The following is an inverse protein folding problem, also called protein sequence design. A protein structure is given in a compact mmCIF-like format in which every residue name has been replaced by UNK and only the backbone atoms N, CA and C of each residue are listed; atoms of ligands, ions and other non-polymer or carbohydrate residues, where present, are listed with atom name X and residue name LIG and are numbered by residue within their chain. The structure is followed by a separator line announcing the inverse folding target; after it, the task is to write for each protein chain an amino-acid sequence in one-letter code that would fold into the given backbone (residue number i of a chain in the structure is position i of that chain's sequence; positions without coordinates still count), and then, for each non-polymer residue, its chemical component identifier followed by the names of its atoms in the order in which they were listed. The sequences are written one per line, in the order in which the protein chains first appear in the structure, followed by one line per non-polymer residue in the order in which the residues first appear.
data_IF_499470840119
#
_entry.id   IF_499470840119
#
_cell.length_a   1.000
_cell.length_b   1.000
_cell.length_c   1.000
_cell.angle_alpha   90.00
_cell.angle_beta   90.00
_cell.angle_gamma   90.00
#
_symmetry.space_group_name_H-M   'P 1'
#
loop_
_entity.id
_entity.type
_entity.pdbx_description
1 polymer ?
#
# COMPACT_ATOMS: atom_id res chain seq x y z
N UNK A 1 -24.73 -52.13 -2.08
CA UNK A 1 -24.39 -50.87 -1.47
C UNK A 1 -23.30 -50.18 -1.71
N UNK A 2 -22.12 -50.31 -2.59
CA UNK A 2 -20.81 -49.78 -2.63
C UNK A 2 -20.76 -48.52 -3.55
N UNK A 3 -22.32 -48.14 -4.02
CA UNK A 3 -22.55 -46.90 -5.56
C UNK A 3 -22.76 -45.59 -4.60
N UNK A 4 -23.31 -45.65 -3.84
CA UNK A 4 -24.16 -44.44 -2.53
C UNK A 4 -23.02 -44.08 -2.54
N UNK A 5 -22.05 -44.66 -1.67
CA UNK A 5 -20.66 -44.18 -0.94
C UNK A 5 -19.64 -42.96 -1.57
N UNK A 6 -19.49 -43.43 -2.66
CA UNK A 6 -18.73 -42.59 -3.86
C UNK A 6 -19.34 -41.74 -4.85
N UNK A 7 -20.72 -41.51 -4.35
CA UNK A 7 -21.56 -40.24 -4.85
C UNK A 7 -21.83 -39.52 -3.99
N UNK A 8 -21.88 -39.71 -1.97
CA UNK A 8 -21.35 -38.91 -1.55
C UNK A 8 -20.28 -38.39 -1.30
N UNK A 9 -18.73 -38.62 -1.52
CA UNK A 9 -17.14 -38.36 -1.29
C UNK A 9 -17.33 -37.35 -3.05
N UNK A 10 -17.99 -37.49 -4.03
CA UNK A 10 -17.69 -37.16 -5.29
C UNK A 10 -18.55 -35.05 -4.97
N UNK A 11 -19.36 -35.35 -4.23
CA UNK A 11 -20.29 -34.38 -3.72
C UNK A 11 -19.30 -33.42 -2.58
N UNK A 12 -18.86 -33.96 -1.39
CA UNK A 12 -18.49 -33.06 -0.12
C UNK A 12 -16.89 -32.88 -0.96
N UNK A 13 -16.15 -33.06 -1.85
CA UNK A 13 -14.68 -32.91 -2.87
C UNK A 13 -15.27 -31.83 -3.52
N UNK A 14 -16.51 -31.68 -3.95
CA UNK A 14 -16.88 -30.50 -4.86
C UNK A 14 -17.28 -29.38 -4.08
N UNK A 15 -18.13 -29.18 -2.66
CA UNK A 15 -18.28 -28.57 -1.90
C UNK A 15 -16.69 -28.17 -0.83
N UNK A 16 -15.39 -28.96 -0.77
CA UNK A 16 -14.60 -28.61 -0.17
C UNK A 16 -13.66 -27.96 -1.69
N UNK A 17 -13.86 -28.13 -2.84
CA UNK A 17 -13.47 -27.01 -4.00
C UNK A 17 -14.09 -25.59 -3.81
N UNK A 18 -15.27 -25.60 -3.99
CA UNK A 18 -16.03 -24.19 -3.27
C UNK A 18 -15.99 -23.23 -2.76
N UNK A 19 -15.49 -24.03 -1.44
CA UNK A 19 -14.82 -22.95 -0.39
C UNK A 19 -13.71 -22.44 -0.34
N UNK A 20 -12.81 -22.66 -1.55
CA UNK A 20 -11.78 -22.00 -1.36
C UNK A 20 -11.91 -20.39 -2.58
N UNK A 21 -13.30 -20.00 -2.31
CA UNK A 21 -13.21 -18.51 -3.11
C UNK A 21 -11.90 -17.46 -2.30
N UNK A 22 -10.98 -17.66 -2.83
CA UNK A 22 -9.99 -16.79 -2.72
C UNK A 22 -10.57 -15.43 -2.31
N UNK A 23 -11.01 -14.33 -1.83
CA UNK A 23 -11.40 -13.10 -1.99
C UNK A 23 -9.78 -12.58 -2.53
N UNK A 24 -10.29 -12.30 -3.65
CA UNK A 24 -9.03 -11.29 -4.97
C UNK A 24 -9.30 -10.02 -3.92
N UNK A 25 -7.94 -9.71 -3.54
CA UNK A 25 -7.73 -8.22 -2.86
C UNK A 25 -8.28 -7.16 -3.58
N UNK A 26 -9.62 -6.62 -3.62
CA UNK A 26 -9.92 -5.96 -4.56
C UNK A 26 -10.49 -4.01 -3.68
N UNK A 27 -9.81 -4.12 -2.78
CA UNK A 27 -9.74 -2.84 -1.91
C UNK A 27 -8.51 -1.98 -1.67
N UNK A 28 -7.50 -2.43 -2.30
CA UNK A 28 -6.22 -1.84 -2.28
C UNK A 28 -6.33 -1.07 -3.75
N UNK A 29 -5.66 0.14 -3.47
CA UNK A 29 -5.04 1.14 -4.37
C UNK A 29 -3.49 1.94 -4.15
N UNK A 30 -3.25 1.69 -5.01
CA UNK A 30 -1.22 1.91 -4.95
C UNK A 30 -1.24 3.27 -5.32
N UNK A 31 -0.87 4.65 -4.79
CA UNK A 31 -0.42 5.93 -5.00
C UNK A 31 0.65 6.12 -4.77
N UNK A 32 1.23 6.73 -5.85
CA UNK A 32 2.66 7.49 -6.38
C UNK A 32 2.90 8.59 -5.92
N UNK A 33 3.94 8.70 -4.70
CA UNK A 33 4.66 9.91 -3.68
C UNK A 33 5.64 10.04 -4.11
N UNK A 34 5.69 11.64 -4.38
CA UNK A 34 7.14 12.08 -4.89
C UNK A 34 7.55 12.92 -4.04
N UNK A 35 8.75 12.80 -3.16
CA UNK A 35 9.29 13.71 -2.04
C UNK A 35 10.36 14.06 -2.83
N UNK A 36 10.55 15.75 -2.70
CA UNK A 36 11.71 16.47 -2.39
C UNK A 36 12.39 16.58 -0.97
N UNK A 37 13.29 16.34 -0.62
CA UNK A 37 14.06 16.78 0.60
C UNK A 37 15.17 17.14 0.66
N UNK A 38 15.08 18.64 1.28
CA UNK A 38 16.59 19.36 0.88
C UNK A 38 16.95 20.10 2.89
N UNK A 39 18.22 19.19 3.06
CA UNK A 39 19.07 19.27 4.28
C UNK A 39 19.41 20.94 4.85
N UNK A 40 18.80 21.43 5.47
CA UNK A 40 19.08 22.86 5.58
C UNK A 40 20.62 23.58 6.41
N UNK A 41 21.56 22.29 7.05
CA UNK A 41 22.33 22.27 7.52
C UNK A 41 23.61 22.54 6.48
N UNK A 42 23.61 21.65 5.25
CA UNK A 42 24.77 21.60 3.89
C UNK A 42 24.23 21.71 2.69
N UNK A 43 22.46 22.29 3.02
CA UNK A 43 21.80 22.31 1.49
C UNK A 43 21.90 21.11 0.44
N UNK A 44 22.22 19.99 1.38
CA UNK A 44 22.17 18.41 0.11
C UNK A 44 20.49 18.22 -0.50
N UNK A 45 20.14 17.96 -1.62
CA UNK A 45 18.84 17.93 -1.83
C UNK A 45 18.83 16.56 -2.17
N UNK A 46 18.02 15.76 -1.92
CA UNK A 46 17.12 14.38 -1.97
C UNK A 46 16.24 14.21 -2.93
N UNK A 47 15.76 13.40 -3.82
CA UNK A 47 14.44 13.30 -4.39
C UNK A 47 14.36 11.48 -4.46
N UNK A 48 13.28 11.65 -3.76
CA UNK A 48 12.70 10.47 -3.57
C UNK A 48 11.31 10.03 -3.93
N UNK A 49 10.95 8.76 -5.11
CA UNK A 49 9.32 8.52 -5.27
C UNK A 49 9.17 7.41 -4.92
N UNK A 50 7.98 6.87 -4.41
CA UNK A 50 7.50 5.63 -3.69
C UNK A 50 6.32 5.22 -3.56
N UNK A 51 5.61 4.02 -3.84
CA UNK A 51 4.77 3.77 -3.91
C UNK A 51 3.96 3.20 -3.07
N UNK A 52 3.24 3.75 -2.73
CA UNK A 52 2.38 3.85 -1.06
C UNK A 52 0.75 2.90 -1.35
N UNK A 53 0.70 2.01 -0.79
CA UNK A 53 -0.50 0.82 -0.42
C UNK A 53 -1.42 1.70 0.76
N UNK A 54 -2.77 2.33 -0.02
CA UNK A 54 -4.02 2.64 0.63
C UNK A 54 -5.16 1.75 0.64
N UNK A 55 -5.81 1.83 1.55
CA UNK A 55 -7.44 1.32 1.75
C UNK A 55 -8.09 2.17 0.40
N UNK A 56 -8.98 1.33 -0.23
CA UNK A 56 -10.03 2.30 -1.30
C UNK A 56 -11.06 2.41 -0.27
N UNK A 57 -10.61 3.57 0.33
CA UNK A 57 -11.78 4.52 0.86
C UNK A 57 -12.20 5.67 0.50
N UNK A 58 -13.72 6.27 0.83
CA UNK A 58 -14.07 7.48 0.00
C UNK A 58 -13.37 8.76 -0.16
N UNK A 59 -12.24 8.27 1.06
CA UNK A 59 -11.48 9.35 1.52
C UNK A 59 -9.91 9.31 1.00
N UNK A 60 -9.81 8.26 0.26
CA UNK A 60 -8.41 8.42 -0.98
C UNK A 60 -7.69 9.52 -0.69
N UNK A 61 -8.45 10.48 -1.50
CA UNK A 61 -6.90 11.36 -1.44
C UNK A 61 -6.66 12.38 -0.34
N UNK A 62 -7.70 12.22 0.55
CA UNK A 62 -7.23 12.73 2.27
C UNK A 62 -6.15 12.08 2.64
N UNK A 63 -6.06 10.79 2.51
CA UNK A 63 -5.51 9.55 2.96
C UNK A 63 -4.00 9.79 2.26
N UNK A 64 -4.22 9.67 0.99
CA UNK A 64 -3.39 9.76 0.20
C UNK A 64 -2.28 11.16 0.71
N UNK A 65 -2.67 12.31 0.93
CA UNK A 65 -2.13 12.91 1.33
C UNK A 65 -1.49 12.94 2.63
N UNK A 66 -2.02 12.77 3.81
CA UNK A 66 -1.88 12.66 5.06
C UNK A 66 -0.69 11.42 5.13
N UNK A 67 -0.36 10.42 4.54
CA UNK A 67 0.22 9.69 4.22
C UNK A 67 1.98 9.68 3.11
N UNK A 68 1.96 10.71 2.15
CA UNK A 68 2.56 10.93 1.47
C UNK A 68 3.59 12.03 2.57
N UNK A 69 2.83 12.58 3.07
CA UNK A 69 3.11 13.79 4.13
C UNK A 69 3.98 13.16 5.67
N UNK A 70 3.61 12.24 6.47
CA UNK A 70 3.88 11.94 7.21
C UNK A 70 5.50 10.55 6.80
N UNK A 71 5.29 10.07 5.59
CA UNK A 71 6.87 9.45 4.63
C UNK A 71 7.26 10.52 4.51
N UNK A 72 6.61 11.28 4.14
CA UNK A 72 7.92 13.17 3.52
C UNK A 72 8.88 13.27 4.65
N UNK A 73 8.16 13.59 6.05
CA UNK A 73 8.80 14.04 6.86
C UNK A 73 9.89 12.57 7.44
N UNK A 74 9.69 11.34 7.37
CA UNK A 74 10.46 10.58 8.39
C UNK A 74 11.39 10.18 6.90
N UNK A 75 11.65 10.21 5.80
CA UNK A 75 12.75 10.21 5.01
C UNK A 75 13.43 11.02 4.68
N UNK A 76 12.80 12.57 4.71
CA UNK A 76 13.97 13.43 4.87
C UNK A 76 14.21 13.85 6.27
N UNK A 77 13.93 13.32 7.52
CA UNK A 77 14.31 13.39 8.71
C UNK A 77 15.79 12.55 9.01
N UNK A 78 15.27 11.24 8.34
CA UNK A 78 16.18 10.22 8.11
C UNK A 78 17.81 10.36 7.34
N UNK A 79 17.01 10.76 6.05
CA UNK A 79 18.18 11.39 5.32
C UNK A 79 19.12 12.15 5.83
N UNK A 80 18.50 13.54 6.06
CA UNK A 80 19.19 14.34 7.52
C UNK A 80 19.85 14.25 8.55
N UNK A 81 19.88 12.94 8.87
CA UNK A 81 20.11 12.69 10.08
C UNK A 81 19.78 13.07 11.38
N UNK A 82 18.31 13.12 10.96
CA UNK A 82 17.74 14.23 12.58
C UNK A 82 17.97 15.90 12.45
N UNK A 83 18.95 16.03 11.33
CA UNK A 83 18.80 17.99 11.42
C UNK A 83 17.67 18.40 10.93
N UNK A 84 18.23 20.04 10.76
CA UNK A 84 16.99 20.75 10.43
C UNK A 84 16.27 20.41 8.81
N UNK A 85 15.43 20.26 8.35
CA UNK A 85 15.18 19.97 6.74
C UNK A 85 14.11 21.14 6.43
N UNK A 86 13.99 21.30 4.88
CA UNK A 86 12.51 21.68 4.32
C UNK A 86 12.00 20.19 3.63
N UNK A 87 10.75 19.72 2.74
CA UNK A 87 10.73 19.21 2.32
C UNK A 87 9.34 19.50 1.35
N UNK A 88 9.32 18.98 0.24
CA UNK A 88 8.06 19.12 -0.47
C UNK A 88 7.59 17.90 -1.21
N UNK A 89 6.39 17.49 -1.07
CA UNK A 89 5.45 16.50 -1.69
C UNK A 89 4.86 16.49 -2.47
N UNK A 90 4.34 15.42 -3.45
CA UNK A 90 3.55 15.42 -4.55
C UNK A 90 2.88 14.13 -4.93
N UNK A 91 1.48 14.41 -4.60
CA UNK A 91 0.88 12.89 -5.03
C UNK A 91 0.57 12.96 -6.89
N UNK A 92 0.94 11.55 -7.54
CA UNK A 92 0.65 11.88 -8.70
C UNK A 92 0.24 11.14 -9.06
N UNK A 93 -1.11 10.70 -8.10
CA UNK A 93 -2.17 9.41 -8.66
C UNK A 93 -1.97 7.90 -8.18
N UNK A 94 -3.21 6.98 -8.14
CA UNK A 94 -3.02 6.14 -8.24
C UNK A 94 -2.75 6.19 -10.07
#
# INVERSE_FOLDING_TARGET
MKARRTIYLLFFAALLASSYVQTAQADQVWIKCHITCRCLQDNTVGNFAFDVVIDRSPDIGFEADLTCKSYGHRVCSDGCNGTKFSYTYQVTSP
#
